data_IF_504744522118
#
_entry.id   IF_504744522118
#
_cell.length_a   1.000
_cell.length_b   1.000
_cell.length_c   1.000
_cell.angle_alpha   90.00
_cell.angle_beta   90.00
_cell.angle_gamma   90.00
#
_symmetry.space_group_name_H-M   'P 1'
#
loop_
_entity.id
_entity.type
_entity.pdbx_description
1 polymer ?
#
# COMPACT_ATOMS: atom_id res chain seq x y z
N UNK A 1 0.32 20.83 2.67
CA UNK A 1 0.51 20.05 3.62
C UNK A 1 -0.02 18.32 2.91
N UNK A 2 0.59 17.33 3.35
CA UNK A 2 0.34 15.89 3.09
C UNK A 2 -0.35 15.28 4.03
N UNK A 3 -1.47 14.80 3.73
CA UNK A 3 -1.77 14.25 4.59
C UNK A 3 -2.02 12.27 4.14
N UNK A 4 -1.51 11.93 5.53
CA UNK A 4 -1.43 10.45 5.30
C UNK A 4 -2.86 10.00 6.46
N UNK A 5 -3.22 8.56 5.63
CA UNK A 5 -4.28 7.78 6.38
C UNK A 5 -3.14 7.23 7.34
N UNK A 6 -3.29 6.89 8.53
CA UNK A 6 -2.71 6.03 9.57
C UNK A 6 -4.29 5.28 10.03
N UNK A 7 -4.10 3.83 10.01
CA UNK A 7 -5.00 3.11 10.72
C UNK A 7 -5.08 2.22 12.31
N UNK A 8 -5.32 2.32 12.43
CA UNK A 8 -4.89 1.34 14.23
C UNK A 8 -6.26 0.70 14.60
N UNK A 9 -6.23 -0.35 15.29
CA UNK A 9 -7.10 -1.18 15.85
C UNK A 9 -6.30 -1.48 17.15
N UNK A 10 -7.31 -1.47 18.44
CA UNK A 10 -7.23 -1.81 19.63
C UNK A 10 -6.53 -3.41 19.93
N UNK A 11 -5.27 -3.64 20.43
CA UNK A 11 -4.95 -4.92 20.72
C UNK A 11 -5.47 -4.76 22.08
N UNK A 12 -5.26 -6.49 22.48
CA UNK A 12 -5.88 -6.92 24.19
C UNK A 12 -4.23 -5.87 24.83
N UNK A 13 -5.17 -5.71 25.63
CA UNK A 13 -4.01 -4.71 26.78
C UNK A 13 -4.01 -3.33 26.40
N UNK A 14 -5.28 -2.97 25.69
CA UNK A 14 -5.50 -1.71 25.50
C UNK A 14 -4.13 -0.56 24.76
N UNK A 15 -3.39 -1.16 24.19
CA UNK A 15 -2.79 0.08 23.26
C UNK A 15 -3.07 -0.38 21.72
N UNK A 16 -3.43 0.80 21.20
CA UNK A 16 -3.53 0.92 19.86
C UNK A 16 -2.45 0.15 18.81
N UNK A 17 -2.84 -0.39 18.15
CA UNK A 17 -1.69 -0.86 17.35
C UNK A 17 -1.71 0.01 15.77
N UNK A 18 -0.80 0.06 15.09
CA UNK A 18 -0.95 0.96 14.10
C UNK A 18 -0.72 0.11 12.99
N UNK A 19 -1.16 0.63 12.37
CA UNK A 19 -1.64 0.11 10.98
C UNK A 19 -1.30 0.97 10.01
N UNK A 20 0.19 1.33 8.60
CA UNK A 20 0.07 2.09 7.71
C UNK A 20 -0.25 1.89 6.60
N UNK A 21 -1.00 2.65 5.74
CA UNK A 21 -1.20 2.13 4.54
C UNK A 21 -0.25 1.81 3.67
N UNK A 22 -0.21 1.76 1.93
CA UNK A 22 1.01 1.67 1.39
C UNK A 22 0.57 3.02 0.15
N UNK A 23 -0.57 2.06 -0.50
CA UNK A 23 -0.75 2.55 -1.65
C UNK A 23 -0.91 4.17 -1.16
N UNK A 24 -0.29 5.46 -2.03
CA UNK A 24 -1.18 7.03 -1.95
C UNK A 24 -0.18 7.41 -0.35
N UNK A 25 -0.16 6.50 0.49
CA UNK A 25 1.08 6.78 1.65
C UNK A 25 2.53 6.56 1.38
N UNK A 26 3.18 4.65 1.70
CA UNK A 26 4.31 4.98 1.40
C UNK A 26 4.29 4.77 -0.50
N UNK A 27 3.97 4.45 -0.84
CA UNK A 27 4.01 4.27 -2.40
C UNK A 27 3.39 4.80 -3.22
N UNK A 28 3.49 5.31 -4.65
CA UNK A 28 3.07 5.90 -5.45
C UNK A 28 2.72 5.95 -6.55
N UNK A 29 1.60 4.98 -6.13
CA UNK A 29 0.83 4.38 -7.11
C UNK A 29 0.35 5.08 -8.45
N UNK A 30 -0.58 6.10 -8.15
CA UNK A 30 -0.98 6.67 -9.16
C UNK A 30 0.51 7.57 -10.23
N UNK A 31 1.54 7.78 -9.69
CA UNK A 31 2.43 8.23 -10.64
C UNK A 31 3.12 6.87 -11.81
N UNK A 32 3.16 5.61 -10.98
CA UNK A 32 3.16 3.91 -11.63
C UNK A 32 2.08 3.81 -12.59
N UNK A 33 1.33 4.40 -12.17
CA UNK A 33 0.28 4.17 -13.55
C UNK A 33 -0.23 4.32 -14.65
N UNK A 34 0.59 5.76 -14.28
CA UNK A 34 0.73 6.71 -15.41
C UNK A 34 1.69 6.34 -16.17
N UNK A 35 2.81 5.84 -15.86
CA UNK A 35 4.05 5.72 -16.24
C UNK A 35 3.70 4.52 -17.28
N UNK A 36 2.62 3.26 -16.48
CA UNK A 36 2.83 2.01 -17.20
C UNK A 36 1.03 1.97 -18.33
N UNK A 37 0.47 3.45 -18.52
CA UNK A 37 -0.89 3.30 -19.26
C UNK A 37 -0.10 4.34 -20.18
N UNK A 38 0.37 5.35 -19.52
CA UNK A 38 0.74 6.60 -20.37
C UNK A 38 -0.27 7.80 -20.20
N UNK A 39 -1.38 7.27 -19.04
CA UNK A 39 -2.69 8.31 -19.28
C UNK A 39 -2.44 8.62 -17.27
N UNK A 40 -3.37 9.73 -17.60
CA UNK A 40 -3.48 10.24 -16.05
C UNK A 40 -4.84 9.43 -15.42
N UNK A 41 -4.06 8.46 -14.00
CA UNK A 41 -4.90 7.14 -13.64
C UNK A 41 -6.51 7.81 -13.22
N UNK A 42 -6.22 9.35 -12.60
CA UNK A 42 -7.82 10.06 -11.76
C UNK A 42 -8.69 9.69 -13.20
N UNK A 43 -7.96 9.79 -14.36
CA UNK A 43 -9.23 10.38 -15.28
C UNK A 43 -9.51 9.01 -16.09
N UNK A 44 -8.90 7.58 -15.66
CA UNK A 44 -9.02 6.64 -16.41
C UNK A 44 -10.55 5.67 -15.51
N UNK A 45 -11.22 4.87 -16.88
CA UNK A 45 -12.38 4.20 -16.26
C UNK A 45 -11.82 3.02 -15.52
N UNK A 46 -12.41 2.36 -14.32
CA UNK A 46 -12.29 1.18 -14.19
C UNK A 46 -12.34 0.26 -15.38
N UNK A 47 -11.03 -0.97 -15.32
CA UNK A 47 -11.32 -2.34 -16.23
C UNK A 47 -10.20 -1.45 -17.23
N UNK A 48 -10.26 -0.68 -18.12
CA UNK A 48 -9.72 -0.50 -19.53
C UNK A 48 -8.12 -0.75 -19.21
N UNK A 49 -7.61 -0.09 -18.38
CA UNK A 49 -6.01 0.37 -17.78
C UNK A 49 -5.05 -0.88 -17.44
N UNK A 50 -6.10 -1.63 -16.29
CA UNK A 50 -5.89 -2.93 -15.83
C UNK A 50 -4.76 -4.01 -16.54
N UNK A 51 -4.95 -4.14 -17.82
CA UNK A 51 -4.02 -5.16 -18.70
C UNK A 51 -2.81 -4.43 -18.56
N UNK A 52 -3.23 -3.21 -19.20
CA UNK A 52 -1.44 -1.88 -19.38
C UNK A 52 -0.36 -2.49 -17.80
N UNK A 53 -0.80 -2.29 -16.63
CA UNK A 53 -0.27 -2.64 -15.11
C UNK A 53 0.30 -3.96 -15.09
N UNK A 54 -0.79 -4.85 -15.61
CA UNK A 54 -0.86 -6.32 -15.27
C UNK A 54 0.34 -6.93 -16.20
N UNK A 55 0.75 -6.36 -17.67
CA UNK A 55 1.61 -6.56 -18.46
C UNK A 55 2.87 -5.78 -18.15
N UNK A 56 2.67 -5.10 -17.11
CA UNK A 56 4.00 -4.28 -17.12
C UNK A 56 5.04 -4.74 -15.80
N UNK A 57 6.28 -5.30 -16.01
CA UNK A 57 7.24 -6.11 -15.37
C UNK A 57 7.35 -5.45 -14.27
N UNK A 58 7.41 -6.44 -13.25
CA UNK A 58 7.81 -5.74 -11.73
C UNK A 58 6.61 -4.66 -11.63
N UNK A 59 5.94 -4.61 -12.24
CA UNK A 59 4.90 -3.28 -11.51
C UNK A 59 5.11 -3.15 -9.88
N UNK A 60 4.30 -3.78 -9.33
CA UNK A 60 3.89 -3.89 -7.89
C UNK A 60 5.22 -3.76 -7.31
N UNK A 61 6.04 -4.36 -7.10
CA UNK A 61 7.27 -4.68 -6.64
C UNK A 61 8.83 -3.41 -7.12
N UNK A 62 8.72 -2.32 -8.14
CA UNK A 62 9.21 -1.51 -8.51
C UNK A 62 8.42 0.00 -7.85
N UNK A 63 7.55 -0.03 -7.10
CA UNK A 63 7.03 0.91 -7.33
C UNK A 63 7.43 2.31 -6.59
N UNK A 64 7.33 3.28 -7.02
CA UNK A 64 8.14 4.24 -6.55
C UNK A 64 7.70 5.01 -4.78
N UNK A 65 8.70 5.34 -4.32
CA UNK A 65 8.06 6.41 -2.75
C UNK A 65 7.34 7.14 -3.42
N UNK A 66 6.32 7.50 -2.18
CA UNK A 66 5.48 8.70 -2.35
C UNK A 66 6.00 9.83 -1.45
N UNK A 67 6.17 11.55 -2.06
CA UNK A 67 6.44 12.05 -1.38
C UNK A 67 6.57 12.26 0.21
N UNK A 68 7.39 12.39 0.57
CA UNK A 68 7.29 12.18 2.10
C UNK A 68 7.25 10.67 2.67
N UNK A 69 6.70 9.69 2.17
CA UNK A 69 6.91 8.06 2.56
C UNK A 69 8.15 7.58 3.07
N UNK A 70 9.40 8.04 2.92
CA UNK A 70 10.15 7.78 3.41
C UNK A 70 10.62 8.55 4.79
N UNK A 71 10.40 9.52 4.80
CA UNK A 71 9.84 10.28 6.15
C UNK A 71 9.36 9.46 7.15
N UNK A 72 7.32 9.25 6.68
CA UNK A 72 6.78 8.75 7.19
C UNK A 72 7.15 7.55 8.22
N UNK A 73 8.00 6.49 7.04
CA UNK A 73 8.14 5.19 7.41
C UNK A 73 9.02 5.40 8.75
N UNK A 74 9.90 6.08 8.52
CA UNK A 74 11.15 6.69 9.60
C UNK A 74 10.98 7.02 10.75
N UNK A 75 9.96 7.81 11.01
CA UNK A 75 9.29 8.14 11.75
C UNK A 75 8.06 7.00 12.53
N UNK A 76 7.78 6.33 11.76
CA UNK A 76 6.32 5.63 12.76
C UNK A 76 7.66 3.92 13.05
N UNK A 77 8.40 3.69 12.16
CA UNK A 77 8.84 2.00 12.35
C UNK A 77 9.42 1.73 13.49
N UNK A 78 10.08 2.65 14.45
CA UNK A 78 9.90 1.95 16.21
C UNK A 78 8.77 1.64 16.93
N UNK A 79 7.82 2.07 16.45
CA UNK A 79 6.57 1.79 16.82
C UNK A 79 6.06 0.25 16.25
N UNK A 80 6.79 -0.45 15.48
CA UNK A 80 6.44 -2.13 14.84
C UNK A 80 4.63 -1.77 14.29
N UNK A 81 5.01 -0.91 13.42
CA UNK A 81 3.39 -1.09 12.80
C UNK A 81 3.74 -1.92 11.76
N UNK A 82 2.41 -2.08 11.13
CA UNK A 82 2.17 -3.27 10.24
C UNK A 82 1.21 -2.35 9.24
N UNK A 83 2.06 -3.50 8.22
CA UNK A 83 1.22 -2.79 6.70
C UNK A 83 -0.17 -3.39 6.77
N UNK A 84 -0.91 -2.06 6.39
CA UNK A 84 -2.10 -2.70 5.75
C UNK A 84 -2.70 -2.24 4.28
N UNK A 85 -2.57 -2.80 3.35
CA UNK A 85 -3.03 -3.01 1.95
C UNK A 85 -4.33 -3.57 1.30
N UNK A 86 -5.03 -2.76 0.78
CA UNK A 86 -5.67 -3.28 -0.28
C UNK A 86 -4.93 -3.96 -1.59
N UNK A 87 -5.29 -5.16 -1.84
CA UNK A 87 -4.44 -6.11 -2.81
C UNK A 87 -5.42 -6.46 -4.27
N UNK A 88 -5.26 -6.29 -5.40
CA UNK A 88 -6.23 -6.30 -6.48
C UNK A 88 -6.66 -8.56 -6.23
N UNK A 89 -7.31 -8.69 -6.56
CA UNK A 89 -7.31 -10.40 -6.61
C UNK A 89 -6.41 -11.07 -7.42
N UNK A 90 -5.98 -12.15 -7.54
CA UNK A 90 -5.41 -13.34 -7.86
C UNK A 90 -5.76 -13.21 -8.86
N UNK A 91 -6.94 -13.62 -9.50
CA UNK A 91 -7.48 -13.35 -10.89
C UNK A 91 -7.79 -12.43 -11.88
N UNK A 92 -7.21 -11.25 -10.98
CA UNK A 92 -7.31 -9.97 -12.05
C UNK A 92 -5.97 -9.50 -12.21
N UNK A 93 -4.73 -9.91 -11.16
CA UNK A 93 -3.69 -9.60 -11.48
C UNK A 93 -2.70 -10.43 -10.84
N UNK A 94 -2.16 -11.70 -10.98
CA UNK A 94 -1.64 -12.55 -9.90
C UNK A 94 -0.71 -11.76 -9.14
N UNK A 95 0.51 -10.99 -9.83
CA UNK A 95 1.60 -10.23 -9.53
C UNK A 95 1.62 -9.43 -8.49
N UNK A 96 0.26 -8.78 -8.21
CA UNK A 96 -0.05 -8.09 -7.04
C UNK A 96 0.34 -8.30 -5.63
N UNK A 97 0.17 -9.27 -5.16
CA UNK A 97 0.64 -9.66 -3.96
C UNK A 97 1.75 -9.95 -3.53
N UNK A 98 2.54 -11.01 -4.70
CA UNK A 98 3.83 -11.14 -4.64
C UNK A 98 5.10 -9.76 -4.98
N UNK A 99 4.12 -8.80 -5.24
CA UNK A 99 5.22 -7.73 -5.76
C UNK A 99 5.27 -6.74 -4.69
N UNK A 100 3.91 -6.38 -4.05
CA UNK A 100 3.99 -5.92 -2.86
C UNK A 100 4.85 -6.04 -1.46
N UNK A 101 4.84 -7.65 -1.46
CA UNK A 101 5.48 -8.30 -0.69
C UNK A 101 6.99 -8.35 -0.62
N UNK A 102 7.52 -8.58 -2.07
CA UNK A 102 9.00 -7.73 -2.40
C UNK A 102 9.47 -6.38 -1.98
N UNK A 103 8.19 -5.37 -2.49
CA UNK A 103 8.38 -4.09 -2.01
C UNK A 103 8.40 -3.52 -1.10
N UNK A 104 8.09 -4.31 0.36
CA UNK A 104 7.70 -4.07 1.63
C UNK A 104 9.52 -4.91 1.96
N UNK A 105 9.53 -5.88 1.49
CA UNK A 105 10.60 -6.71 1.85
C UNK A 105 12.24 -6.11 1.52
N UNK A 106 12.33 -5.07 0.13
CA UNK A 106 13.26 -4.41 -0.39
C UNK A 106 13.59 -3.11 0.50
N UNK A 107 12.04 -2.40 0.68
CA UNK A 107 12.32 -0.80 0.75
C UNK A 107 12.27 -0.83 2.62
N UNK A 108 11.24 -1.72 2.98
CA UNK A 108 10.87 -1.37 4.79
C UNK A 108 11.60 -2.55 5.24
N UNK A 109 12.27 -2.96 4.96
CA UNK A 109 12.83 -4.45 5.73
C UNK A 109 12.30 -5.12 6.51
N UNK A 110 11.19 -5.21 6.19
CA UNK A 110 9.99 -6.06 7.20
C UNK A 110 9.40 -7.10 6.03
N UNK A 111 9.74 -8.57 6.86
CA UNK A 111 9.67 -9.68 6.58
C UNK A 111 8.61 -10.61 7.33
N UNK A 112 8.44 -10.09 8.34
CA UNK A 112 7.38 -10.71 9.48
C UNK A 112 6.45 -10.68 8.55
N UNK A 113 5.22 -11.75 7.98
CA UNK A 113 4.27 -11.98 7.45
C UNK A 113 2.90 -11.30 8.69
N UNK A 114 2.73 -11.78 10.11
CA UNK A 114 2.28 -11.36 10.68
C UNK A 114 2.13 -9.63 10.38
N UNK A 115 3.05 -8.96 10.29
CA UNK A 115 2.81 -7.20 10.44
C UNK A 115 2.47 -7.24 8.76
N UNK A 116 2.19 -8.19 7.64
CA UNK A 116 2.04 -7.52 6.52
C UNK A 116 0.17 -7.72 6.44
N UNK A 117 -0.55 -7.07 5.82
CA UNK A 117 -1.80 -7.34 5.69
C UNK A 117 -2.34 -7.20 4.57
N UNK A 118 -2.07 -7.55 3.08
CA UNK A 118 -2.66 -7.66 1.70
C UNK A 118 -4.21 -8.30 2.21
N UNK A 119 -5.01 -7.18 1.65
CA UNK A 119 -6.18 -7.85 2.45
C UNK A 119 -6.97 -7.14 1.33
N UNK A 120 -8.36 -7.59 0.60
CA UNK A 120 -9.40 -6.79 -0.39
C UNK A 120 -10.10 -5.77 0.41
N UNK A 121 -10.29 -4.78 -0.44
CA UNK A 121 -11.13 -3.91 0.10
C UNK A 121 -12.03 -3.54 0.93
N UNK A 122 -12.54 -4.09 0.93
CA UNK A 122 -13.68 -4.45 2.11
C UNK A 122 -13.49 -5.06 3.98
N UNK A 123 -12.38 -5.76 3.75
CA UNK A 123 -11.75 -6.29 4.97
C UNK A 123 -11.18 -5.17 5.29
N UNK A 124 -10.59 -4.12 4.61
CA UNK A 124 -9.73 -2.82 4.76
C UNK A 124 -10.83 -1.78 5.86
N UNK A 125 -11.87 -2.03 5.80
CA UNK A 125 -12.41 -1.16 6.02
C UNK A 125 -12.96 -1.64 7.70
N UNK A 126 -12.70 -2.91 8.23
CA UNK A 126 -12.96 -3.54 9.25
C UNK A 126 -11.84 -3.13 10.21
N UNK A 127 -10.85 -2.19 9.65
CA UNK A 127 -9.47 -1.40 10.82
C UNK A 127 -10.48 0.06 11.03
N UNK A 128 -9.92 0.62 12.08
CA UNK A 128 -10.54 1.78 12.62
C UNK A 128 -9.37 2.86 11.98
N UNK A 129 -9.66 3.99 11.07
CA UNK A 129 -8.72 4.73 10.91
C UNK A 129 -8.74 6.00 11.85
N UNK A 130 -7.40 6.59 11.54
CA UNK A 130 -6.75 7.82 12.84
C UNK A 130 -5.72 9.02 11.96
N UNK A 131 -5.64 9.72 12.43
CA UNK A 131 -5.23 11.24 11.62
C UNK A 131 -5.82 11.43 9.92
N UNK A 132 -6.89 10.86 10.15
CA UNK A 132 -7.31 11.13 8.88
C UNK A 132 -7.80 12.41 8.38
N UNK A 133 -7.51 12.88 6.90
CA UNK A 133 -7.78 14.42 6.59
C UNK A 133 -9.42 14.94 6.89
#
# INVERSE_FOLDING_TARGET
MKNYKIFYKEAKGNLPHIYCDMDGVLTDFVKAAKKATGQNWEGMRHGQDWESIKNTQNFWSNMPWMPGGKQLWGFIKSHNPSILSAAVKNNQDPNCKPGKLRWISGNLKLNNSARINLVNRSQKQDYTMIGHS
#
